data_IF_313123352833
#
_entry.id   IF_313123352833
#
_cell.length_a   1.000
_cell.length_b   1.000
_cell.length_c   1.000
_cell.angle_alpha   90.00
_cell.angle_beta   90.00
_cell.angle_gamma   90.00
#
_symmetry.space_group_name_H-M   'P 1'
#
loop_
_entity.id
_entity.type
_entity.pdbx_description
1 polymer ?
#
# COMPACT_ATOMS: atom_id res chain seq x y z
N UNK A 1 3.40 1.19 -7.51
CA UNK A 1 1.99 0.13 -7.65
C UNK A 1 0.76 0.59 -7.36
N UNK A 2 -0.57 0.51 -8.63
CA UNK A 2 -2.14 1.22 -7.91
C UNK A 2 -2.83 0.14 -7.45
N UNK A 3 -4.05 0.96 -6.11
CA UNK A 3 -4.37 0.44 -5.80
C UNK A 3 -6.17 0.31 -5.44
N UNK A 4 -6.52 1.01 -6.54
CA UNK A 4 -7.92 1.64 -6.61
C UNK A 4 -8.68 2.50 -5.24
N UNK A 5 -7.50 2.69 -3.87
CA UNK A 5 -7.95 3.24 -3.01
C UNK A 5 -7.37 4.14 -2.80
N UNK A 6 -7.32 5.45 -1.86
CA UNK A 6 -6.60 6.74 -1.51
C UNK A 6 -5.31 6.05 -0.77
N UNK A 7 -4.21 6.43 -1.64
CA UNK A 7 -3.07 5.71 -1.40
C UNK A 7 -2.51 6.14 0.24
N UNK A 8 -2.42 7.39 0.61
CA UNK A 8 -2.39 7.49 1.94
C UNK A 8 -2.77 6.94 3.44
N UNK A 9 -4.44 6.56 2.84
CA UNK A 9 -5.29 5.62 4.00
C UNK A 9 -4.88 4.41 3.69
N UNK A 10 -3.93 3.85 2.45
CA UNK A 10 -3.53 2.66 2.71
C UNK A 10 -2.53 2.36 2.87
N UNK A 11 -1.17 3.52 2.81
CA UNK A 11 -0.17 3.83 3.44
C UNK A 11 -0.45 3.49 5.12
N UNK A 12 -1.25 3.87 6.21
CA UNK A 12 -1.52 4.58 7.02
C UNK A 12 -1.99 2.89 7.66
N UNK A 13 -2.54 1.94 6.97
CA UNK A 13 -3.25 1.22 7.26
C UNK A 13 -2.47 -0.28 7.31
N UNK A 14 -1.50 -0.13 6.27
CA UNK A 14 -0.14 -0.70 6.11
C UNK A 14 0.86 -1.01 7.69
N UNK A 15 0.74 0.71 7.40
CA UNK A 15 1.64 0.72 8.86
C UNK A 15 1.14 0.33 10.64
N UNK A 16 -0.31 0.16 10.50
CA UNK A 16 -0.79 -0.42 11.56
C UNK A 16 -0.61 -2.13 11.72
N UNK A 17 -0.55 -2.21 10.53
CA UNK A 17 -0.02 -3.71 9.93
C UNK A 17 1.24 -3.95 10.82
N UNK A 18 2.25 -3.19 10.21
CA UNK A 18 3.68 -3.83 10.91
C UNK A 18 4.41 -3.33 9.27
N UNK A 19 3.70 -3.25 8.24
CA UNK A 19 4.61 -2.82 7.13
C UNK A 19 4.87 -1.46 7.06
N UNK A 20 6.23 -0.84 7.02
CA UNK A 20 6.96 0.37 5.90
C UNK A 20 6.11 0.27 4.40
N UNK A 21 5.26 0.66 4.13
CA UNK A 21 4.73 0.54 2.69
C UNK A 21 4.92 1.53 1.78
N UNK A 22 6.71 1.89 1.60
CA UNK A 22 6.41 2.74 0.52
C UNK A 22 6.04 3.98 1.12
N UNK A 23 5.82 5.11 -0.31
CA UNK A 23 5.63 6.21 -0.18
C UNK A 23 4.26 6.52 -1.15
N UNK A 24 3.43 7.60 -0.70
CA UNK A 24 2.05 7.49 -1.34
C UNK A 24 2.53 8.70 -2.09
N UNK A 25 2.19 8.45 -3.33
CA UNK A 25 2.36 9.23 -4.36
C UNK A 25 1.81 10.55 -4.93
N UNK A 26 0.33 10.91 -3.99
CA UNK A 26 -0.38 11.76 -4.04
C UNK A 26 -0.08 13.08 -3.60
N UNK A 27 1.16 12.94 -3.04
CA UNK A 27 2.19 14.01 -2.74
C UNK A 27 2.65 14.87 -3.15
N UNK A 28 2.78 14.30 -4.56
CA UNK A 28 3.84 14.84 -5.72
C UNK A 28 3.08 15.10 -6.23
N UNK A 29 2.47 14.28 -7.26
CA UNK A 29 1.27 13.93 -8.46
C UNK A 29 -0.07 13.71 -8.31
N UNK A 30 -1.04 14.31 -8.50
CA UNK A 30 -2.64 14.28 -8.03
C UNK A 30 -2.88 13.36 -8.94
N UNK A 31 -2.57 12.84 -10.13
CA UNK A 31 -2.52 11.70 -10.99
C UNK A 31 -2.69 10.16 -10.50
N UNK A 32 -1.72 10.31 -9.05
CA UNK A 32 -1.59 8.69 -8.34
C UNK A 32 -1.64 9.25 -7.00
N UNK A 33 -2.97 9.49 -6.91
CA UNK A 33 -3.70 9.25 -5.79
C UNK A 33 -4.44 8.14 -5.33
N UNK A 34 -3.99 6.99 -5.79
CA UNK A 34 -4.60 5.67 -5.69
C UNK A 34 -3.09 4.65 -5.65
N UNK A 35 -1.58 5.25 -5.93
CA UNK A 35 -0.70 4.74 -6.06
C UNK A 35 0.46 5.08 -4.62
N UNK A 36 1.37 3.63 -4.52
CA UNK A 36 2.33 3.63 -3.68
C UNK A 36 3.27 3.62 -4.60
N UNK A 37 4.90 4.09 -4.13
CA UNK A 37 5.98 4.00 -4.47
C UNK A 37 6.58 2.96 -3.38
N UNK A 38 6.90 1.91 -4.08
CA UNK A 38 7.41 0.61 -3.00
C UNK A 38 9.12 0.38 -3.46
N UNK A 39 9.92 0.09 -2.62
CA UNK A 39 11.07 -0.44 -2.59
C UNK A 39 11.44 -1.99 -2.33
N UNK A 40 11.66 -2.61 -2.99
CA UNK A 40 11.86 -3.67 -2.66
C UNK A 40 13.18 -3.92 -3.10
N UNK A 41 14.42 -4.20 -1.98
CA UNK A 41 15.75 -4.17 -2.03
C UNK A 41 16.21 -6.23 -2.40
N UNK A 42 17.45 -6.26 -2.65
CA UNK A 42 18.12 -7.33 -2.89
C UNK A 42 17.60 -8.42 -1.59
N UNK A 43 17.43 -8.07 0.00
CA UNK A 43 17.35 -7.87 0.87
C UNK A 43 15.96 -9.06 1.13
N UNK A 44 15.17 -7.99 -0.13
CA UNK A 44 13.52 -9.28 0.87
C UNK A 44 13.10 -10.10 -0.30
N UNK A 45 12.94 -11.38 0.57
CA UNK A 45 12.69 -12.60 0.09
C UNK A 45 11.33 -12.56 -0.65
N UNK A 46 11.00 -13.50 -1.42
CA UNK A 46 9.94 -13.99 -2.49
C UNK A 46 8.33 -14.08 -1.02
N UNK A 47 9.02 -14.59 0.17
CA UNK A 47 8.28 -15.07 0.94
C UNK A 47 8.02 -13.26 2.10
N UNK A 48 8.58 -12.36 1.98
CA UNK A 48 8.26 -11.29 2.31
C UNK A 48 7.63 -10.21 1.43
N UNK A 49 7.59 -10.03 0.34
CA UNK A 49 6.89 -10.12 -0.71
C UNK A 49 4.93 -10.96 -0.98
N UNK A 50 5.09 -11.72 -0.48
CA UNK A 50 3.93 -12.30 -0.34
C UNK A 50 3.26 -11.82 0.37
N UNK A 51 3.44 -11.55 2.21
CA UNK A 51 2.96 -11.24 2.71
C UNK A 51 2.74 -10.22 2.88
N UNK A 52 3.24 -8.87 2.18
CA UNK A 52 3.27 -7.79 1.54
C UNK A 52 2.14 -7.75 0.88
N UNK A 53 2.16 -8.40 -0.37
CA UNK A 53 1.05 -8.41 -1.25
C UNK A 53 -0.43 -8.62 -0.51
N UNK A 54 -0.72 -9.88 0.25
CA UNK A 54 -1.45 -10.60 1.33
C UNK A 54 -1.72 -8.93 2.25
N UNK A 55 -1.00 -8.54 2.72
CA UNK A 55 -1.62 -7.54 3.70
C UNK A 55 -1.91 -6.34 3.13
N UNK A 56 -1.45 -5.65 2.30
CA UNK A 56 -1.97 -4.80 1.31
C UNK A 56 -3.04 -4.85 0.52
N UNK A 57 -3.50 -6.31 -0.05
CA UNK A 57 -5.12 -6.97 -1.00
C UNK A 57 -6.01 -6.54 0.73
N UNK A 58 -5.52 -6.91 1.90
CA UNK A 58 -6.66 -7.41 2.28
C UNK A 58 -6.88 -5.44 3.17
N UNK A 59 -5.83 -5.06 3.20
CA UNK A 59 -5.67 -3.38 3.44
C UNK A 59 -6.63 -2.76 2.49
N UNK A 60 -6.33 -3.06 1.40
CA UNK A 60 -7.29 -2.22 0.30
C UNK A 60 -8.45 -2.74 0.06
N UNK A 61 -8.39 -4.17 0.55
CA UNK A 61 -10.30 -4.24 0.37
C UNK A 61 -10.86 -3.82 1.54
N UNK A 62 -10.57 -3.71 2.65
CA UNK A 62 -11.28 -2.96 3.88
C UNK A 62 -11.34 -1.43 3.72
N UNK A 63 -10.65 -0.97 3.19
CA UNK A 63 -11.09 0.80 2.63
C UNK A 63 -11.99 0.38 2.15
N UNK A 64 -11.83 -0.20 0.80
CA UNK A 64 -13.53 -0.38 -0.25
C UNK A 64 -14.67 -0.49 0.60
N UNK A 65 -14.35 -1.26 1.23
CA UNK A 65 -16.06 -1.66 2.02
C UNK A 65 -16.38 -0.34 3.26
N UNK A 66 -14.90 0.44 3.26
CA UNK A 66 -15.63 0.99 4.27
C UNK A 66 -15.49 2.77 4.03
N UNK A 67 -16.00 2.75 2.68
CA UNK A 67 -15.85 3.83 1.97
C UNK A 67 -17.82 3.95 2.02
N UNK A 68 -18.71 5.41 2.54
CA UNK A 68 -20.03 5.62 2.30
C UNK A 68 -20.31 5.39 0.97
#
# INVERSE_FOLDING_TARGET
MRFGVDARALHARLLDKGFLAGLPLSDWRADLDDALLLCATETKTAEDIERFAQAAGQAAAELKYRQP
#
